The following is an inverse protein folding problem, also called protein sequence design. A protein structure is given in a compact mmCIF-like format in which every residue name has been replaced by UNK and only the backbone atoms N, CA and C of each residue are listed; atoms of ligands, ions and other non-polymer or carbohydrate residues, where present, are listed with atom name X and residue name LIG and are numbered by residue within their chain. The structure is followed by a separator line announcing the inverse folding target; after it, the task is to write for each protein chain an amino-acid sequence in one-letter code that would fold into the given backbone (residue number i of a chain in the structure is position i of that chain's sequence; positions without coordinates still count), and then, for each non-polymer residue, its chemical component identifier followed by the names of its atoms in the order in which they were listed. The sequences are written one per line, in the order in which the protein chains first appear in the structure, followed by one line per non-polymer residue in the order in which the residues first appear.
data_IF_755151791970
#
_entry.id   IF_755151791970
#
_cell.length_a   1.000
_cell.length_b   1.000
_cell.length_c   1.000
_cell.angle_alpha   90.00
_cell.angle_beta   90.00
_cell.angle_gamma   90.00
#
_symmetry.space_group_name_H-M   'P 1'
#
loop_
_entity.id
_entity.type
_entity.pdbx_description
1 polymer ?
#
# COMPACT_ATOMS: atom_id res chain seq x y z
N UNK A 1 0.85 -7.48 5.26
CA UNK A 1 -0.30 -7.67 5.82
C UNK A 1 -0.41 -6.34 6.28
N UNK A 2 -1.21 -5.27 6.74
CA UNK A 2 -1.50 -3.93 8.31
C UNK A 2 -2.85 -4.39 8.54
N UNK A 3 -3.14 -3.63 9.48
CA UNK A 3 -4.52 -3.81 9.77
C UNK A 3 -4.53 -1.98 10.44
N UNK A 4 -5.58 -1.53 9.62
CA UNK A 4 -6.01 -0.44 9.97
C UNK A 4 -7.51 0.23 9.73
N UNK A 5 -8.36 1.42 10.14
CA UNK A 5 -9.71 1.58 10.01
C UNK A 5 -10.80 0.69 9.76
N UNK A 6 -10.38 -0.50 10.92
CA UNK A 6 -11.45 -1.69 11.52
C UNK A 6 -11.05 -2.43 9.94
N UNK A 7 -10.12 -2.88 9.43
CA UNK A 7 -10.06 -3.28 7.81
C UNK A 7 -8.42 -4.02 8.20
N UNK A 8 -8.71 -5.32 7.64
CA UNK A 8 -7.04 -6.07 7.44
C UNK A 8 -6.76 -6.09 5.97
N UNK A 9 -5.86 -5.08 5.70
CA UNK A 9 -5.08 -5.24 4.23
C UNK A 9 -4.42 -6.22 4.38
N UNK A 10 -4.49 -6.78 2.75
CA UNK A 10 -3.90 -8.09 2.32
C UNK A 10 -3.15 -7.65 0.40
N UNK A 11 -2.03 -7.65 0.89
CA UNK A 11 -1.11 -7.75 -0.60
C UNK A 11 -1.48 -8.96 -0.85
N UNK A 12 -1.52 -9.71 -2.43
CA UNK A 12 -1.53 -10.59 -2.90
C UNK A 12 -0.55 -10.30 -3.81
N UNK A 13 0.87 -10.65 -3.91
CA UNK A 13 2.13 -10.37 -4.89
C UNK A 13 1.53 -11.12 -5.77
N UNK A 14 1.54 -12.36 -5.72
CA UNK A 14 1.41 -13.23 -7.32
C UNK A 14 0.32 -12.61 -8.09
N UNK A 15 -1.02 -12.09 -7.35
CA UNK A 15 -2.19 -11.79 -7.83
C UNK A 15 -2.07 -10.23 -8.15
N UNK A 16 -0.69 -9.48 -7.91
CA UNK A 16 -1.15 -8.05 -7.97
C UNK A 16 -2.38 -7.19 -7.66
N UNK A 17 -3.05 -7.76 -6.46
CA UNK A 17 -3.61 -7.42 -5.79
C UNK A 17 -3.39 -6.69 -4.41
N UNK A 18 -4.39 -5.66 -4.05
CA UNK A 18 -4.53 -5.40 -3.08
C UNK A 18 -5.87 -5.14 -2.44
N UNK A 19 -6.45 -5.89 -1.26
CA UNK A 19 -7.36 -6.25 -1.00
C UNK A 19 -7.82 -5.81 0.21
N UNK A 20 -9.19 -5.43 0.58
CA UNK A 20 -9.19 -4.95 2.15
C UNK A 20 -10.47 -6.02 2.55
N UNK A 21 -10.08 -6.26 3.85
CA UNK A 21 -11.62 -7.35 4.77
C UNK A 21 -11.53 -6.17 5.73
N UNK A 22 -13.25 -6.44 6.37
CA UNK A 22 -13.93 -6.15 7.20
C UNK A 22 -12.78 -6.68 8.69
N UNK A 23 -12.40 -6.58 9.46
CA UNK A 23 -11.70 -6.91 10.62
C UNK A 23 -12.74 -8.11 11.05
N UNK A 24 -13.49 -7.84 11.53
CA UNK A 24 -14.77 -8.78 11.98
C UNK A 24 -15.37 -9.88 11.45
N UNK A 25 -16.09 -9.39 10.37
CA UNK A 25 -17.37 -9.80 9.26
C UNK A 25 -16.58 -10.55 8.65
N UNK A 26 -15.29 -10.23 8.04
CA UNK A 26 -14.51 -10.83 7.20
C UNK A 26 -15.21 -10.62 5.30
N UNK A 27 -16.19 -9.50 5.64
CA UNK A 27 -16.55 -9.29 4.16
C UNK A 27 -15.19 -8.68 3.27
N UNK A 28 -15.32 -8.60 2.18
CA UNK A 28 -14.42 -7.69 1.27
C UNK A 28 -14.86 -6.81 0.93
N UNK A 29 -14.11 -5.31 1.79
CA UNK A 29 -14.27 -3.96 1.81
C UNK A 29 -13.58 -3.60 0.34
N UNK A 30 -12.81 -3.60 -0.28
CA UNK A 30 -11.95 -3.21 -1.38
C UNK A 30 -11.03 -4.23 -1.78
N UNK A 31 -11.01 -3.93 -3.35
CA UNK A 31 -10.26 -4.34 -4.02
C UNK A 31 -9.31 -3.72 -5.05
N UNK A 32 -7.46 -3.53 -5.36
CA UNK A 32 -7.06 -2.45 -5.97
C UNK A 32 -5.49 -3.51 -6.60
N UNK A 33 -6.11 -2.72 -7.91
CA UNK A 33 -4.70 -3.31 -8.61
C UNK A 33 -3.80 -3.31 -8.31
N UNK A 34 -2.76 -3.62 -7.65
CA UNK A 34 -1.52 -3.29 -7.30
C UNK A 34 -0.66 -4.08 -6.94
N UNK A 35 1.03 -4.49 -7.16
CA UNK A 35 1.16 -4.99 -6.85
C UNK A 35 2.25 -4.37 -5.58
N UNK A 36 1.86 -4.75 -4.58
CA UNK A 36 2.93 -4.41 -3.26
C UNK A 36 3.59 -4.96 -2.68
N UNK A 37 4.84 -4.97 -2.29
CA UNK A 37 5.77 -5.40 -1.66
C UNK A 37 6.03 -5.28 -0.01
N UNK A 38 6.03 -3.98 0.39
CA UNK A 38 5.69 -3.77 1.80
C UNK A 38 4.68 -2.84 2.47
N UNK A 39 3.99 -2.86 3.50
CA UNK A 39 2.84 -1.86 4.01
C UNK A 39 3.08 -1.85 4.93
N UNK A 40 3.29 -0.36 5.70
CA UNK A 40 3.13 0.54 7.03
C UNK A 40 1.85 1.22 6.92
N UNK A 41 1.15 1.26 8.57
CA UNK A 41 0.45 2.32 9.04
C UNK A 41 0.67 3.74 9.77
N UNK A 42 0.32 4.46 8.97
CA UNK A 42 0.59 6.05 9.64
C UNK A 42 -0.25 6.98 9.44
N UNK A 43 -0.69 7.97 10.61
CA UNK A 43 -1.48 8.97 10.44
C UNK A 43 -3.18 8.30 9.92
N UNK A 44 -3.63 7.11 9.90
CA UNK A 44 -4.96 6.28 9.61
C UNK A 44 -4.69 5.90 8.28
N UNK A 45 -3.39 6.07 7.70
CA UNK A 45 -3.91 5.61 5.99
C UNK A 45 -2.33 4.17 6.25
N UNK A 46 -3.06 3.80 4.90
CA UNK A 46 -2.08 2.34 4.93
C UNK A 46 -0.91 3.04 3.83
N UNK A 47 0.76 3.23 4.06
CA UNK A 47 1.23 2.99 2.89
C UNK A 47 1.97 1.93 2.26
N UNK A 48 2.35 2.03 1.02
CA UNK A 48 2.85 1.05 0.22
C UNK A 48 3.79 1.21 -0.45
N UNK A 49 4.70 0.14 -0.16
CA UNK A 49 5.61 0.14 -1.60
C UNK A 49 5.62 -0.71 -2.28
N UNK A 50 5.74 -0.34 -3.73
CA UNK A 50 5.36 -0.87 -4.97
C UNK A 50 6.68 -1.95 -5.44
N UNK A 51 6.34 -3.09 -6.09
CA UNK A 51 6.96 -3.66 -6.43
C UNK A 51 7.78 -3.23 -8.03
N UNK A 52 8.41 -3.12 -8.46
CA UNK A 52 8.97 -2.59 -9.59
C UNK A 52 9.24 -1.32 -9.79
N UNK A 53 8.74 -0.53 -9.34
CA UNK A 53 8.22 1.44 -9.54
C UNK A 53 9.08 1.33 -7.95
N UNK A 54 10.20 2.51 -8.14
CA UNK A 54 10.25 3.51 -7.02
C UNK A 54 9.21 4.42 -6.86
N UNK A 55 7.84 3.92 -6.24
CA UNK A 55 6.93 4.38 -5.74
C UNK A 55 6.41 4.41 -4.74
N UNK A 56 5.99 5.20 -3.85
CA UNK A 56 4.98 5.12 -2.28
C UNK A 56 3.89 5.24 -2.89
N UNK A 57 2.72 4.29 -2.65
CA UNK A 57 1.21 5.19 -2.61
C UNK A 57 0.74 4.89 -0.96
N UNK A 58 -0.27 5.91 -1.29
CA UNK A 58 -1.16 6.24 0.31
C UNK A 58 -2.26 5.71 -0.05
N UNK A 59 -2.92 4.66 0.97
CA UNK A 59 -4.69 5.12 0.81
C UNK A 59 -5.18 5.17 2.61
N UNK A 60 -6.05 6.03 1.96
CA UNK A 60 -7.06 6.07 3.27
C UNK A 60 -7.61 4.57 3.96
N UNK A 61 -7.13 4.40 5.41
CA UNK A 61 -7.92 3.09 6.18
C UNK A 61 -9.51 3.28 6.11
N UNK A 62 -10.07 3.99 6.25
CA UNK A 62 -11.54 3.80 6.18
C UNK A 62 -12.07 4.14 4.92
N UNK A 63 -11.95 5.13 4.44
CA UNK A 63 -12.45 5.72 2.86
C UNK A 63 -12.27 4.70 1.61
N UNK A 64 -10.69 4.14 1.92
CA UNK A 64 -9.98 3.29 0.81
C UNK A 64 -9.51 4.17 -0.74
N UNK A 65 -9.43 5.36 -0.30
CA UNK A 65 -9.55 6.17 -1.19
C UNK A 65 -7.91 6.52 -1.36
N UNK A 66 -7.73 6.59 -2.51
CA UNK A 66 -5.69 6.90 -2.82
C UNK A 66 -5.67 8.44 -2.06
N UNK A 67 -4.91 8.32 -1.57
CA UNK A 67 -4.49 10.31 -0.85
C UNK A 67 -3.11 11.06 -1.45
N UNK A 68 -2.67 9.89 -1.75
CA UNK A 68 -1.10 10.45 -2.19
C UNK A 68 -0.12 9.11 -3.22
N UNK A 69 0.45 9.71 -4.17
CA UNK A 69 1.80 8.59 -4.60
C UNK A 69 2.66 9.70 -4.48
N UNK A 70 3.65 8.84 -4.44
CA UNK A 70 5.46 9.55 -3.97
C UNK A 70 6.10 9.18 -4.81
N UNK A 71 6.97 9.63 -6.26
CA UNK A 71 7.78 9.18 -6.77
C UNK A 71 9.41 9.04 -6.30
N UNK A 72 9.89 8.12 -5.88
CA UNK A 72 11.11 8.33 -5.17
C UNK A 72 12.28 7.90 -5.97
N UNK A 73 12.19 7.71 -7.67
CA UNK A 73 13.22 6.84 -8.52
C UNK A 73 14.85 8.17 -8.44
N UNK A 74 14.51 9.31 -8.06
CA UNK A 74 15.37 10.33 -7.62
C UNK A 74 16.60 10.20 -6.51
N UNK A 75 15.62 10.44 -5.46
CA UNK A 75 16.32 9.29 -4.48
C UNK A 75 17.23 7.91 -4.79
N UNK A 76 16.18 7.15 -5.08
CA UNK A 76 17.09 5.69 -5.50
C UNK A 76 18.28 5.81 -6.36
N UNK A 77 18.04 6.69 -7.12
CA UNK A 77 19.41 6.54 -8.35
C UNK A 77 20.33 7.24 -7.47
N UNK A 78 20.19 8.23 -6.83
CA UNK A 78 20.86 8.80 -6.11
C UNK A 78 21.78 8.05 -4.65
N UNK A 79 21.51 7.45 -4.33
CA UNK A 79 21.33 6.22 -3.04
C UNK A 79 22.25 5.05 -4.24
N UNK A 80 22.36 4.63 -5.21
CA UNK A 80 22.59 3.62 -6.20
C UNK A 80 23.99 4.08 -6.71
N UNK A 81 23.78 5.25 -6.91
CA UNK A 81 25.32 6.15 -7.54
C UNK A 81 26.39 6.82 -6.14
N UNK A 82 25.99 7.02 -5.12
CA UNK A 82 26.51 7.27 -3.89
C UNK A 82 26.57 9.02 -3.62
N UNK A 83 26.14 9.31 -5.06
CA UNK A 83 26.13 10.95 -5.11
C UNK A 83 25.22 11.75 -3.48
#
# INVERSE_FOLDING_TARGET
MAVAGGAIWLSLHNAAQLRCYHATTREQLAEINITAQHMAVAGGAIWLSLHNAAQLRCYHATTREQLAEINITAQVTKMLHGE
#
